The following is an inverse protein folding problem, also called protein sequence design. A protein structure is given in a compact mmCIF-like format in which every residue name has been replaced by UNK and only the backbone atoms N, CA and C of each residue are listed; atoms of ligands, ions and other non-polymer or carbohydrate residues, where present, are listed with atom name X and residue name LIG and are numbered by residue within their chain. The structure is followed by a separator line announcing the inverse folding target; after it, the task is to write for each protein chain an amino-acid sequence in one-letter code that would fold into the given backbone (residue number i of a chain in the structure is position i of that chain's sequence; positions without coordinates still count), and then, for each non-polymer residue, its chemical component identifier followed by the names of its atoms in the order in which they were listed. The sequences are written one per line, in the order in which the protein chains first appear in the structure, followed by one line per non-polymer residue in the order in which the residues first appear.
data_IF_044426407817
#
_entry.id   IF_044426407817
#
_cell.length_a   1.000
_cell.length_b   1.000
_cell.length_c   1.000
_cell.angle_alpha   90.00
_cell.angle_beta   90.00
_cell.angle_gamma   90.00
#
_symmetry.space_group_name_H-M   'P 1'
#
loop_
_entity.id
_entity.type
_entity.pdbx_description
1 polymer ?
#
# COMPACT_ATOMS: atom_id res chain seq x y z
N UNK A 1 -3.54 -56.54 -4.83
CA UNK A 1 -4.40 -55.57 -4.60
C UNK A 1 -3.06 -54.42 -3.63
N UNK A 2 -2.45 -53.18 -4.64
CA UNK A 2 -1.87 -52.35 -4.47
C UNK A 2 -1.96 -51.26 -3.19
N UNK A 3 -1.66 -51.32 -2.15
CA UNK A 3 -1.31 -50.24 -1.51
C UNK A 3 -0.34 -49.19 -2.40
N UNK A 4 -0.85 -47.75 -1.76
CA UNK A 4 -0.01 -46.41 -1.92
C UNK A 4 -0.51 -45.45 -1.60
N UNK A 5 -0.38 -43.98 -1.16
CA UNK A 5 -0.60 -43.83 0.45
C UNK A 5 -0.45 -41.81 0.79
N UNK A 6 -0.87 -41.51 1.83
CA UNK A 6 -0.32 -40.57 2.44
C UNK A 6 -0.07 -39.18 1.46
N UNK A 7 -1.04 -38.35 2.26
CA UNK A 7 -1.02 -37.18 1.79
C UNK A 7 0.11 -36.23 2.48
N UNK A 8 1.38 -36.01 2.07
CA UNK A 8 2.40 -35.18 2.44
C UNK A 8 1.93 -34.03 2.47
N UNK A 9 2.00 -33.31 3.47
CA UNK A 9 1.89 -31.91 4.39
C UNK A 9 3.12 -31.34 3.84
N UNK A 10 3.42 -30.80 2.50
CA UNK A 10 4.52 -30.46 2.19
C UNK A 10 4.45 -28.78 2.95
N UNK A 11 5.61 -28.83 4.58
CA UNK A 11 6.23 -28.12 5.22
C UNK A 11 6.90 -27.05 4.14
N UNK A 12 6.80 -25.93 3.83
CA UNK A 12 7.92 -24.83 3.20
C UNK A 12 8.80 -24.19 3.91
N UNK A 13 10.02 -24.50 3.71
CA UNK A 13 11.41 -24.13 4.88
C UNK A 13 11.40 -22.57 4.72
N UNK A 14 12.04 -22.11 5.35
CA UNK A 14 12.12 -20.61 5.53
C UNK A 14 13.09 -20.24 4.32
N UNK A 15 13.85 -21.03 3.68
CA UNK A 15 14.19 -20.24 2.52
C UNK A 15 13.67 -20.22 0.91
N UNK A 16 12.24 -20.96 1.04
CA UNK A 16 11.31 -20.85 0.04
C UNK A 16 10.38 -19.26 -0.05
N UNK A 17 10.25 -19.07 1.57
CA UNK A 17 9.55 -18.12 2.05
C UNK A 17 10.20 -16.54 1.25
N UNK A 18 11.41 -16.40 1.80
CA UNK A 18 12.51 -15.99 1.13
C UNK A 18 12.36 -15.37 -0.34
N UNK A 19 12.51 -16.10 -0.85
CA UNK A 19 12.64 -16.25 -2.19
C UNK A 19 11.16 -15.76 -3.14
N UNK A 20 9.63 -15.94 -2.12
CA UNK A 20 8.61 -15.83 -2.88
C UNK A 20 8.50 -14.78 -2.28
N UNK A 21 8.85 -14.51 -1.15
CA UNK A 21 9.13 -12.45 -0.82
C UNK A 21 9.91 -11.32 -1.64
N UNK A 22 10.76 -12.47 -2.27
CA UNK A 22 11.72 -11.11 -3.51
C UNK A 22 11.56 -11.40 -4.98
N UNK A 23 10.14 -12.19 -5.32
CA UNK A 23 9.52 -12.57 -6.09
C UNK A 23 8.52 -11.44 -6.01
N UNK A 24 7.68 -12.08 -5.21
CA UNK A 24 6.62 -10.68 -4.90
C UNK A 24 6.93 -9.97 -4.66
N UNK A 25 8.31 -9.08 -4.54
CA UNK A 25 9.13 -8.03 -4.29
C UNK A 25 9.07 -7.65 -5.99
N UNK A 26 9.71 -8.54 -7.05
CA UNK A 26 10.13 -8.27 -8.11
C UNK A 26 8.51 -7.85 -8.96
N UNK A 27 7.96 -8.85 -8.27
CA UNK A 27 6.18 -8.45 -9.14
C UNK A 27 5.51 -7.80 -8.88
N UNK A 28 5.58 -7.34 -7.47
CA UNK A 28 5.15 -6.24 -7.09
C UNK A 28 5.90 -5.00 -7.78
N UNK A 29 7.48 -4.84 -7.51
CA UNK A 29 8.32 -3.71 -8.36
C UNK A 29 7.58 -3.61 -9.78
N UNK A 30 7.20 -4.46 -10.73
CA UNK A 30 6.60 -5.05 -12.02
C UNK A 30 5.81 -4.51 -11.95
N UNK A 31 4.39 -4.93 -11.46
CA UNK A 31 3.04 -4.40 -11.44
C UNK A 31 2.62 -2.66 -11.15
N UNK A 32 3.78 -2.70 -10.34
CA UNK A 32 4.11 -0.97 -9.55
C UNK A 32 4.82 -0.21 -10.56
N UNK A 33 5.84 -0.61 -11.11
CA UNK A 33 6.28 0.01 -12.27
C UNK A 33 5.26 0.13 -13.33
N UNK A 34 4.38 -0.78 -13.92
CA UNK A 34 3.50 -0.58 -14.78
C UNK A 34 1.89 0.28 -13.83
N UNK A 35 1.60 0.24 -12.75
CA UNK A 35 0.65 1.52 -12.25
C UNK A 35 1.91 2.80 -11.96
N UNK A 36 2.75 3.03 -12.10
CA UNK A 36 3.62 4.20 -11.86
C UNK A 36 3.27 4.66 -13.39
N UNK A 37 3.45 3.74 -14.37
CA UNK A 37 3.05 4.24 -15.99
C UNK A 37 1.33 4.94 -15.72
N UNK A 38 0.61 4.25 -15.16
CA UNK A 38 -0.79 4.56 -15.06
C UNK A 38 -0.71 5.74 -14.35
N UNK A 39 0.03 6.80 -14.05
CA UNK A 39 -0.39 8.05 -13.34
C UNK A 39 -0.69 9.19 -14.34
N UNK A 40 -0.40 8.98 -15.55
CA UNK A 40 -0.73 9.99 -16.71
C UNK A 40 -2.18 9.39 -17.36
N UNK A 41 -3.02 8.65 -16.67
CA UNK A 41 -4.15 8.24 -16.72
C UNK A 41 -5.42 9.14 -16.05
N UNK A 42 -4.91 9.43 -14.98
CA UNK A 42 -5.95 10.32 -14.20
C UNK A 42 -5.90 11.68 -14.03
N UNK A 43 -4.55 11.93 -14.09
CA UNK A 43 -3.78 13.38 -14.22
C UNK A 43 -3.86 14.09 -12.89
N UNK A 44 -3.62 13.18 -11.54
CA UNK A 44 -3.58 13.05 -10.90
C UNK A 44 -2.18 12.31 -10.00
N UNK A 45 -1.45 12.83 -8.41
CA UNK A 45 -0.58 12.18 -8.16
C UNK A 45 -1.01 10.80 -7.11
N UNK A 46 -0.80 9.84 -7.64
CA UNK A 46 -1.16 8.57 -6.73
C UNK A 46 -0.57 8.06 -5.75
N UNK A 47 -1.21 8.13 -4.53
CA UNK A 47 -0.72 7.60 -3.31
C UNK A 47 -1.14 6.29 -3.03
N UNK A 48 -0.76 5.10 -2.28
CA UNK A 48 -0.84 4.01 -2.50
C UNK A 48 -0.83 3.67 -0.88
N UNK A 49 -1.79 2.99 -0.38
CA UNK A 49 -2.63 2.30 1.03
C UNK A 49 -2.66 1.37 0.87
N UNK A 50 -1.21 0.05 1.63
CA UNK A 50 -1.70 -1.21 2.26
C UNK A 50 -0.77 -1.75 3.14
N UNK A 51 -0.70 -2.80 3.80
CA UNK A 51 -0.17 -3.66 4.45
C UNK A 51 0.59 -4.46 4.38
N UNK A 52 2.05 -4.46 5.16
CA UNK A 52 3.05 -5.67 4.73
C UNK A 52 4.35 -4.94 4.09
N UNK A 53 4.43 -3.89 4.17
CA UNK A 53 5.94 -3.60 3.46
C UNK A 53 6.44 -2.24 3.84
N UNK A 54 7.92 -2.27 4.23
CA UNK A 54 8.74 -1.51 5.22
C UNK A 54 8.07 -0.86 6.37
N UNK A 55 8.82 -0.25 7.04
CA UNK A 55 7.98 0.60 8.42
C UNK A 55 6.78 1.37 7.83
N UNK A 56 6.42 1.32 7.23
CA UNK A 56 4.87 2.35 6.60
C UNK A 56 4.13 1.61 5.57
N UNK A 57 2.56 1.98 5.74
CA UNK A 57 1.92 1.69 4.83
C UNK A 57 1.62 2.82 3.68
N UNK A 58 2.09 3.45 3.43
CA UNK A 58 2.02 4.97 2.63
C UNK A 58 2.80 4.97 1.50
N UNK A 59 2.73 4.99 0.70
CA UNK A 59 3.91 4.74 -0.92
C UNK A 59 3.05 5.92 -1.43
N UNK A 60 4.29 6.26 -2.10
CA UNK A 60 4.35 7.38 -3.56
C UNK A 60 5.50 7.41 -4.35
N UNK A 61 5.64 6.75 -4.96
CA UNK A 61 6.60 6.08 -6.12
C UNK A 61 7.58 5.34 -4.72
N UNK A 62 7.18 5.05 -4.00
CA UNK A 62 8.06 4.29 -3.07
C UNK A 62 7.97 4.18 -1.65
N UNK A 63 7.91 3.97 -0.65
CA UNK A 63 7.59 3.50 0.68
C UNK A 63 8.04 4.89 1.44
N UNK A 64 6.93 5.98 1.67
CA UNK A 64 7.69 7.09 2.57
C UNK A 64 6.81 7.05 3.88
N UNK A 65 8.09 7.38 5.51
CA UNK A 65 7.69 7.10 6.11
C UNK A 65 6.69 8.44 6.84
N UNK A 66 6.03 8.11 7.98
CA UNK A 66 5.02 8.88 8.65
C UNK A 66 5.29 10.10 8.69
N UNK A 67 6.56 10.39 9.61
CA UNK A 67 7.42 11.88 9.23
C UNK A 67 7.62 11.97 8.25
N UNK A 68 7.82 11.66 7.44
CA UNK A 68 7.74 12.35 5.63
C UNK A 68 6.86 12.64 4.77
N UNK A 69 6.00 12.08 5.07
CA UNK A 69 4.48 12.12 4.46
C UNK A 69 3.54 13.78 5.30
N UNK A 70 4.27 13.93 6.97
CA UNK A 70 3.69 14.81 7.80
C UNK A 70 2.29 14.35 7.88
N UNK A 71 1.58 13.78 7.77
CA UNK A 71 0.54 13.08 8.52
C UNK A 71 0.21 13.18 10.03
N UNK A 72 -0.74 13.53 10.15
CA UNK A 72 -1.20 13.62 12.13
C UNK A 72 -0.83 12.42 12.42
N UNK A 73 0.10 12.54 13.95
CA UNK A 73 0.10 11.46 15.08
C UNK A 73 -1.11 10.52 14.74
N UNK A 74 -2.15 11.17 14.69
CA UNK A 74 -3.78 10.05 15.29
C UNK A 74 -3.58 9.02 13.88
N UNK A 75 -3.31 9.82 12.42
CA UNK A 75 -3.51 8.48 11.90
C UNK A 75 -2.38 8.09 11.53
N UNK A 76 -0.97 8.39 11.78
CA UNK A 76 0.22 7.71 11.44
C UNK A 76 -0.24 6.10 12.77
N UNK A 77 -0.71 6.81 13.73
CA UNK A 77 -0.66 5.71 14.93
C UNK A 77 -1.55 4.62 14.41
N UNK A 78 -2.36 5.22 13.92
CA UNK A 78 -4.10 4.45 13.38
C UNK A 78 -3.52 3.78 12.15
N UNK A 79 -2.98 3.85 11.15
CA UNK A 79 -1.89 3.24 10.19
C UNK A 79 -1.00 1.92 10.55
N UNK A 80 -0.59 2.40 11.97
CA UNK A 80 0.76 1.47 12.29
C UNK A 80 -0.38 0.02 13.29
N UNK A 81 -1.07 0.40 14.08
CA UNK A 81 -2.34 -0.12 14.72
C UNK A 81 -2.92 -1.59 13.31
N UNK A 82 -3.38 -1.05 12.91
CA UNK A 82 -4.33 -1.34 11.55
C UNK A 82 -3.24 -2.46 10.77
N UNK A 83 -1.88 -1.92 10.37
CA UNK A 83 -0.87 -3.16 9.61
C UNK A 83 -0.08 -4.12 10.89
N UNK A 84 -0.50 -3.88 12.24
CA UNK A 84 -0.81 -4.87 13.01
C UNK A 84 -1.55 -6.06 13.29
N UNK A 85 -3.16 -5.11 12.70
CA UNK A 85 -4.15 -6.10 12.77
C UNK A 85 -4.08 -7.12 11.77
N UNK A 86 -3.21 -6.67 10.59
CA UNK A 86 -2.84 -7.60 9.64
C UNK A 86 -1.97 -8.68 9.69
N UNK A 87 -1.25 -8.80 10.46
CA UNK A 87 -0.26 -9.71 10.79
C UNK A 87 -1.26 -10.02 11.91
N UNK A 88 -1.85 -9.91 12.77
CA UNK A 88 -2.39 -10.55 14.14
C UNK A 88 -3.70 -11.53 13.32
N UNK A 89 -4.11 -11.06 12.08
CA UNK A 89 -5.39 -11.43 11.53
C UNK A 89 -5.00 -12.82 10.80
N UNK A 90 -3.93 -12.89 10.62
CA UNK A 90 -3.23 -13.93 9.86
C UNK A 90 -2.79 -15.05 9.98
N UNK A 91 -2.91 -16.46 9.63
CA UNK A 91 -2.34 -17.76 10.37
C UNK A 91 -0.54 -17.62 9.59
N UNK A 92 0.30 -19.17 10.09
CA UNK A 92 1.00 -19.53 9.73
C UNK A 92 1.37 -19.22 7.83
N UNK A 93 0.58 -19.39 7.14
CA UNK A 93 0.46 -19.74 5.76
C UNK A 93 -0.44 -17.98 5.09
N UNK A 94 -0.19 -17.35 5.68
CA UNK A 94 -0.62 -16.04 5.68
C UNK A 94 -2.32 -16.18 4.83
N UNK A 95 -3.02 -17.18 5.22
CA UNK A 95 -4.16 -16.89 5.24
C UNK A 95 -5.12 -16.13 6.29
N UNK A 96 -6.32 -15.67 6.20
CA UNK A 96 -7.39 -15.16 7.50
C UNK A 96 -7.39 -15.74 7.85
N UNK A 97 -6.95 -15.40 9.17
CA UNK A 97 -8.05 -16.84 10.40
C UNK A 97 -9.41 -17.08 10.45
N UNK A 98 -10.06 -15.77 10.10
CA UNK A 98 -11.30 -15.86 10.18
C UNK A 98 -11.92 -14.96 8.77
N UNK A 99 -13.15 -14.97 7.79
CA UNK A 99 -14.03 -14.37 7.33
C UNK A 99 -13.88 -12.62 7.87
N UNK A 100 -14.37 -12.52 9.31
CA UNK A 100 -14.64 -11.60 9.68
C UNK A 100 -13.27 -10.91 10.46
N UNK A 101 -12.01 -11.15 10.37
CA UNK A 101 -10.98 -10.52 10.68
C UNK A 101 -10.66 -10.10 9.42
N UNK A 102 -10.62 -10.48 8.62
CA UNK A 102 -10.43 -9.97 7.42
C UNK A 102 -11.80 -8.94 7.01
N UNK A 103 -13.10 -8.97 7.15
CA UNK A 103 -13.88 -7.82 7.00
C UNK A 103 -13.60 -6.54 8.22
N UNK A 104 -13.26 -6.79 9.33
CA UNK A 104 -12.95 -5.78 10.18
C UNK A 104 -11.63 -5.16 9.34
N UNK A 105 -10.83 -5.60 8.83
CA UNK A 105 -9.38 -4.96 8.74
C UNK A 105 -9.92 -4.25 7.18
N UNK A 106 -10.73 -4.93 6.55
CA UNK A 106 -10.88 -4.02 5.37
C UNK A 106 -11.50 -2.95 5.51
N UNK A 107 -12.54 -2.66 6.40
CA UNK A 107 -13.45 -1.79 6.62
C UNK A 107 -12.69 -0.62 7.66
N UNK A 108 -11.66 -1.15 7.78
CA UNK A 108 -10.98 -0.10 8.78
C UNK A 108 -9.56 0.67 7.84
N UNK A 109 -9.25 -0.51 6.86
CA UNK A 109 -8.02 0.04 5.64
C UNK A 109 -9.05 1.17 5.14
N UNK A 110 -10.32 1.31 4.38
CA UNK A 110 -11.32 2.37 3.87
C UNK A 110 -11.19 3.49 4.60
N UNK A 111 -11.61 3.56 5.84
CA UNK A 111 -11.43 4.71 7.08
C UNK A 111 -10.92 5.62 6.74
N UNK A 112 -9.42 4.82 6.69
CA UNK A 112 -7.92 5.06 6.92
C UNK A 112 -7.67 5.53 5.69
N UNK A 113 -8.13 4.86 4.37
CA UNK A 113 -7.36 5.49 3.36
C UNK A 113 -8.31 7.16 2.91
N UNK A 114 -10.00 6.99 3.36
CA UNK A 114 -10.98 8.26 3.75
C UNK A 114 -9.98 9.13 4.58
N UNK A 115 -9.48 8.93 5.77
CA UNK A 115 -8.73 10.12 6.49
C UNK A 115 -7.28 10.61 5.59
N UNK A 116 -6.84 9.71 5.20
CA UNK A 116 -5.52 10.12 4.33
C UNK A 116 -5.59 10.88 3.25
N UNK A 117 -7.24 10.60 2.45
CA UNK A 117 -7.45 11.43 1.31
C UNK A 117 -7.72 12.74 1.81
N UNK A 118 -8.32 13.16 2.74
CA UNK A 118 -9.31 14.43 3.37
C UNK A 118 -7.78 15.13 4.03
N UNK A 119 -6.78 14.48 4.91
CA UNK A 119 -5.07 15.29 5.12
C UNK A 119 -4.44 16.05 4.09
N UNK A 120 -4.16 15.37 2.73
CA UNK A 120 -3.89 15.43 1.98
C UNK A 120 -4.61 16.25 0.60
N UNK A 121 -6.22 16.31 0.92
CA UNK A 121 -6.74 16.77 -0.33
C UNK A 121 -7.03 16.55 -1.37
N UNK A 122 -7.99 17.39 -1.84
CA UNK A 122 -8.45 16.85 -3.64
C UNK A 122 -7.25 16.76 -4.64
N UNK A 123 -6.15 17.23 -4.84
CA UNK A 123 -4.46 17.29 -5.41
C UNK A 123 -4.26 15.61 -5.72
N UNK A 124 -4.70 14.98 -4.70
CA UNK A 124 -4.36 13.39 -5.22
C UNK A 124 -4.95 12.49 -4.58
N UNK A 125 -5.11 11.45 -4.94
CA UNK A 125 -5.72 10.23 -4.95
C UNK A 125 -4.98 9.00 -4.16
N UNK A 126 -6.02 8.82 -3.37
CA UNK A 126 -5.85 7.63 -2.39
C UNK A 126 -6.35 6.31 -2.87
N UNK A 127 -5.23 5.58 -3.28
CA UNK A 127 -5.49 3.98 -3.81
C UNK A 127 -5.06 3.07 -2.25
N UNK A 128 -6.57 2.56 -1.74
CA UNK A 128 -6.29 1.42 -1.07
C UNK A 128 -6.08 0.27 -1.38
N UNK A 129 -5.32 -1.05 -1.55
CA UNK A 129 -5.30 -2.17 -1.99
C UNK A 129 -5.66 -2.99 -0.94
N UNK A 130 -5.69 -3.94 -1.24
CA UNK A 130 -5.80 -5.47 -0.44
C UNK A 130 -5.37 -6.38 -1.49
N UNK A 131 -4.55 -6.96 -1.01
CA UNK A 131 -3.88 -8.41 -1.74
C UNK A 131 -4.85 -9.65 -1.51
N UNK A 132 -5.74 -9.44 -2.02
CA UNK A 132 -6.60 -11.29 -2.11
C UNK A 132 -6.84 -11.39 -3.79
N UNK A 133 -7.14 -13.02 -3.89
CA UNK A 133 -7.09 -13.68 -5.25
C UNK A 133 -8.07 -12.60 -6.34
N UNK A 134 -9.15 -11.85 -5.84
CA UNK A 134 -9.22 -10.73 -6.49
C UNK A 134 -8.92 -9.63 -6.03
N UNK A 135 -8.20 -8.63 -6.76
CA UNK A 135 -7.33 -7.50 -6.03
C UNK A 135 -8.32 -6.65 -6.67
N UNK A 136 -9.23 -5.80 -4.86
CA UNK A 136 -9.90 -4.86 -5.66
C UNK A 136 -8.83 -2.99 -4.95
N UNK A 137 -9.10 -2.59 -5.89
CA UNK A 137 -8.47 -1.56 -5.58
C UNK A 137 -9.82 -0.55 -5.57
N UNK A 138 -9.56 0.45 -4.59
CA UNK A 138 -10.23 1.69 -3.69
C UNK A 138 -9.77 3.46 -4.48
N UNK A 139 -9.86 3.92 -4.68
CA UNK A 139 -9.19 5.04 -5.37
C UNK A 139 -10.35 5.92 -4.59
N UNK A 140 -9.43 7.43 -3.70
CA UNK A 140 -10.26 7.91 -3.10
C UNK A 140 -9.77 9.19 -3.57
N UNK A 141 -10.51 10.37 -3.92
CA UNK A 141 -10.27 11.56 -3.92
C UNK A 141 -10.98 12.52 -2.88
N UNK A 142 -10.06 13.01 -1.90
CA UNK A 142 -11.24 14.46 -1.05
C UNK A 142 -11.84 14.82 -2.10
N UNK A 143 -13.04 15.75 -1.98
CA UNK A 143 -13.34 17.06 -2.19
C UNK A 143 -12.61 18.63 -2.18
N UNK A 144 -12.50 17.93 -1.02
CA UNK A 144 -12.08 19.47 -0.67
C UNK A 144 -10.61 19.83 -0.32
N UNK A 145 -10.31 20.88 0.04
CA UNK A 145 -8.78 21.54 0.28
C UNK A 145 -8.33 20.22 1.55
N UNK A 146 -6.98 20.37 1.31
CA UNK A 146 -6.41 19.37 2.67
C UNK A 146 -6.50 19.88 3.86
N UNK A 147 -6.98 19.06 4.74
CA UNK A 147 -6.72 19.44 6.52
C UNK A 147 -5.83 19.52 7.27
N UNK A 148 -4.92 18.88 6.14
CA UNK A 148 -3.51 18.84 7.12
C UNK A 148 -2.75 19.52 5.88
N UNK A 149 -2.27 20.74 6.33
CA UNK A 149 -1.65 21.32 4.86
C UNK A 149 -0.21 21.30 4.74
N UNK A 150 0.09 20.80 6.05
CA UNK A 150 1.65 20.27 6.18
C UNK A 150 1.88 19.12 5.09
N UNK A 151 1.05 18.00 5.34
CA UNK A 151 0.77 16.70 4.72
C UNK A 151 0.57 16.98 3.35
N UNK A 152 -0.13 17.91 2.65
CA UNK A 152 -0.29 18.12 1.27
C UNK A 152 1.10 18.84 0.93
N UNK A 153 1.58 20.07 1.74
CA UNK A 153 2.75 20.20 1.17
C UNK A 153 3.83 19.01 0.73
N UNK A 154 4.34 17.99 1.54
CA UNK A 154 4.96 17.22 1.77
C UNK A 154 4.93 16.57 0.39
N UNK A 155 3.62 16.03 -0.03
CA UNK A 155 3.30 15.43 -0.88
C UNK A 155 3.29 15.99 -2.00
N UNK A 156 3.04 17.46 -2.40
CA UNK A 156 3.27 18.59 -3.63
C UNK A 156 5.20 18.42 -4.01
N UNK A 157 5.80 18.52 -2.65
CA UNK A 157 7.19 18.43 -3.10
C UNK A 157 7.97 17.38 -3.90
N UNK A 158 7.18 15.72 -2.87
CA UNK A 158 7.43 14.77 -3.56
C UNK A 158 7.06 14.82 -5.32
N UNK A 159 6.24 15.20 -5.61
CA UNK A 159 5.22 15.10 -6.84
C UNK A 159 6.53 15.90 -7.79
N UNK A 160 6.65 17.11 -7.20
CA UNK A 160 7.65 18.09 -8.14
C UNK A 160 8.96 17.49 -8.33
N UNK A 161 9.69 17.33 -7.34
CA UNK A 161 10.95 16.00 -7.43
C UNK A 161 10.68 15.30 -8.43
N UNK A 162 9.22 14.41 -8.90
CA UNK A 162 8.95 13.70 -9.65
C UNK A 162 9.04 14.08 -10.82
N UNK A 163 8.31 15.42 -11.09
CA UNK A 163 7.65 16.01 -12.52
C UNK A 163 9.45 16.46 -13.40
N UNK A 164 9.94 16.75 -12.31
CA UNK A 164 11.44 17.39 -12.64
C UNK A 164 12.32 15.91 -13.13
N UNK A 165 12.36 15.24 -12.34
CA UNK A 165 12.90 13.83 -13.28
C UNK A 165 12.45 13.41 -14.38
N UNK A 166 11.14 13.47 -14.64
CA UNK A 166 10.54 13.24 -16.30
C UNK A 166 10.97 14.07 -17.48
N UNK A 167 11.31 15.24 -17.17
CA UNK A 167 12.06 16.48 -18.00
C UNK A 167 12.56 16.76 -17.12
N UNK A 168 13.86 16.16 -17.23
CA UNK A 168 15.33 17.20 -17.14
C UNK A 168 15.09 18.36 -18.01
N UNK A 169 15.89 19.37 -17.27
CA UNK A 169 16.44 20.82 -17.99
C UNK A 169 16.79 20.58 -19.41
N UNK A 170 16.89 20.93 -20.72
CA UNK A 170 17.11 21.19 -22.46
C UNK A 170 18.94 21.73 -21.51
N UNK A 171 19.77 20.73 -22.16
CA UNK A 171 21.61 21.04 -21.98
C UNK A 171 21.45 22.61 -22.72
N UNK A 172 21.77 23.67 -22.36
CA UNK A 172 22.11 25.03 -22.89
C UNK A 172 22.92 25.08 -23.79
#
# INVERSE_FOLDING_TARGET
MIAEPGYLIRTRTRIETQVLLTALFREASLRYGESVKSNSAYGVDLILLFPDYADTTIWFMGPISYAQAKISAELAVALQEWEHSYYAGLDADFNWKSVEQRKKFQERGMELARSLSAEVGKDFTVEYRVFEEQPHHHHLTSAHTATNPSAAAAFHALADCLHSRKHPPLPL
#
